data_IF_610540241191
#
_entry.id   IF_610540241191
#
_cell.length_a   1.000
_cell.length_b   1.000
_cell.length_c   1.000
_cell.angle_alpha   90.00
_cell.angle_beta   90.00
_cell.angle_gamma   90.00
#
_symmetry.space_group_name_H-M   'P 1'
#
loop_
_entity.id
_entity.type
_entity.pdbx_description
1 polymer ?
#
# COMPACT_ATOMS: atom_id res chain seq x y z
N UNK A 1 -19.75 -12.22 6.23
CA UNK A 1 -18.39 -12.32 5.50
C UNK A 1 -17.32 -11.84 5.72
N UNK A 2 -16.80 -12.30 7.18
CA UNK A 2 -15.46 -10.77 7.82
C UNK A 2 -14.38 -11.57 6.62
N UNK A 3 -14.22 -11.35 5.51
CA UNK A 3 -13.32 -11.00 4.27
C UNK A 3 -12.09 -10.24 4.79
N UNK A 4 -12.00 -9.98 6.19
CA UNK A 4 -11.20 -8.62 6.66
C UNK A 4 -9.52 -9.00 6.96
N UNK A 5 -9.21 -10.23 7.02
CA UNK A 5 -8.32 -10.54 7.62
C UNK A 5 -7.06 -11.08 6.88
N UNK A 6 -7.09 -11.15 5.30
CA UNK A 6 -6.04 -11.59 4.24
C UNK A 6 -6.31 -10.75 3.27
N UNK A 7 -5.37 -9.58 3.40
CA UNK A 7 -5.62 -8.86 1.72
C UNK A 7 -4.19 -9.53 1.64
N UNK A 8 -4.88 -10.33 0.18
CA UNK A 8 -4.18 -10.89 -1.04
C UNK A 8 -3.63 -9.55 -1.77
N UNK A 9 -2.31 -9.33 -1.33
CA UNK A 9 -1.45 -8.50 -2.44
C UNK A 9 -1.37 -9.50 -3.11
N UNK A 10 -1.08 -8.60 -4.73
CA UNK A 10 -0.46 -9.19 -5.74
C UNK A 10 0.83 -8.48 -5.77
N UNK A 11 1.95 -9.89 -6.80
CA UNK A 11 3.02 -10.06 -7.01
C UNK A 11 3.50 -8.23 -7.20
N UNK A 12 2.33 -7.43 -7.81
CA UNK A 12 3.14 -6.14 -8.45
C UNK A 12 3.02 -5.21 -7.45
N UNK A 13 1.52 -5.08 -6.26
CA UNK A 13 1.34 -4.61 -4.77
C UNK A 13 2.29 -4.53 -4.43
N UNK A 14 2.96 -5.94 -3.88
CA UNK A 14 4.10 -6.01 -3.04
C UNK A 14 5.31 -5.24 -3.34
N UNK A 15 5.54 -5.42 -4.67
CA UNK A 15 6.95 -5.08 -5.27
C UNK A 15 7.00 -3.30 -4.85
N UNK A 16 5.72 -3.08 -5.23
CA UNK A 16 5.47 -1.48 -5.72
C UNK A 16 5.25 -0.79 -4.13
N UNK A 17 4.94 -1.48 -3.24
CA UNK A 17 5.49 -1.16 -1.71
C UNK A 17 6.80 -1.45 -1.10
N UNK A 18 7.44 -2.28 -1.59
CA UNK A 18 8.66 -2.56 -1.38
C UNK A 18 9.53 -1.14 -1.46
N UNK A 19 9.57 -0.98 -3.21
CA UNK A 19 9.78 0.36 -3.45
C UNK A 19 9.53 1.17 -2.64
N UNK A 20 8.60 1.97 -2.04
CA UNK A 20 7.89 3.17 -1.56
C UNK A 20 8.89 2.87 -0.09
N UNK A 21 8.83 1.43 0.82
CA UNK A 21 9.30 1.26 1.64
C UNK A 21 10.79 1.19 1.80
N UNK A 22 11.82 0.86 0.74
CA UNK A 22 13.26 1.42 0.72
C UNK A 22 13.57 2.86 0.45
N UNK A 23 12.51 3.88 -0.14
CA UNK A 23 12.93 4.98 -0.34
C UNK A 23 12.66 5.61 0.78
N UNK A 24 12.05 5.35 1.45
CA UNK A 24 11.10 6.15 2.56
C UNK A 24 10.48 5.02 3.72
N UNK A 25 11.29 4.50 4.58
CA UNK A 25 11.10 3.47 5.73
C UNK A 25 9.69 3.82 6.74
N UNK A 26 9.47 5.11 6.80
CA UNK A 26 8.14 5.91 7.37
C UNK A 26 7.35 6.48 6.44
N UNK A 27 6.48 6.02 5.93
CA UNK A 27 5.97 7.22 4.74
C UNK A 27 4.73 7.78 6.09
N UNK A 28 4.55 9.08 5.79
CA UNK A 28 3.63 9.58 6.85
C UNK A 28 2.65 9.70 5.73
N UNK A 29 1.45 9.84 6.75
CA UNK A 29 -0.63 9.31 6.64
C UNK A 29 -0.18 10.58 5.36
N UNK A 30 0.15 11.65 4.86
CA UNK A 30 -0.25 12.09 3.60
C UNK A 30 0.96 11.18 2.34
N UNK A 31 2.21 10.95 2.78
CA UNK A 31 2.35 9.87 1.55
C UNK A 31 1.99 8.52 1.52
N UNK A 32 1.58 8.11 2.01
CA UNK A 32 0.17 7.42 2.37
C UNK A 32 -0.88 7.06 1.18
N UNK A 33 -1.26 8.40 1.13
CA UNK A 33 -2.19 8.85 0.52
C UNK A 33 -1.98 9.09 -0.79
N UNK A 34 -0.75 9.97 -1.15
CA UNK A 34 -0.33 10.35 -2.46
C UNK A 34 -0.28 8.37 -3.05
N UNK A 35 0.23 7.58 -2.43
CA UNK A 35 0.79 6.49 -3.24
C UNK A 35 -0.42 5.69 -3.64
N UNK A 36 -1.55 5.60 -3.18
CA UNK A 36 -2.79 4.91 -3.19
C UNK A 36 -2.92 5.84 -4.79
N UNK A 37 -3.04 7.45 -4.29
CA UNK A 37 -3.44 8.01 -5.47
C UNK A 37 -2.48 7.70 -7.07
N UNK A 38 -1.58 7.74 -6.98
CA UNK A 38 -0.11 7.68 -7.89
C UNK A 38 -0.19 6.46 -8.15
N UNK A 39 0.01 5.26 -7.55
CA UNK A 39 -0.25 3.75 -8.25
C UNK A 39 -1.74 3.21 -8.10
N UNK A 40 -1.88 3.83 -9.59
CA UNK A 40 -3.51 2.59 -9.59
C UNK A 40 -3.53 1.37 -9.12
N UNK A 41 -2.37 0.62 -8.98
CA UNK A 41 -2.42 -1.28 -7.94
C UNK A 41 -2.70 -1.00 -6.74
N UNK A 42 -2.14 0.13 -6.27
CA UNK A 42 -2.43 0.36 -5.06
C UNK A 42 -4.00 1.14 -4.52
N UNK A 43 -4.86 1.25 -5.80
CA UNK A 43 -6.07 2.16 -5.20
C UNK A 43 -7.16 1.21 -4.41
N UNK A 44 -6.86 -0.19 -4.42
CA UNK A 44 -7.89 -1.28 -3.55
C UNK A 44 -7.19 -1.35 -2.46
N UNK A 45 -6.06 -0.79 -1.80
CA UNK A 45 -5.31 -0.55 -0.34
C UNK A 45 -5.67 0.22 0.23
N UNK A 46 -6.22 0.03 1.98
CA UNK A 46 -6.58 0.92 2.60
C UNK A 46 -4.86 1.52 3.18
N UNK A 47 -5.06 3.10 3.23
CA UNK A 47 -3.88 3.74 4.00
C UNK A 47 -3.46 3.05 5.42
N UNK A 48 -4.19 2.71 5.97
CA UNK A 48 -4.07 1.53 7.33
C UNK A 48 -3.16 0.69 7.04
N UNK A 49 -3.58 0.15 6.17
CA UNK A 49 -3.21 -0.98 5.64
C UNK A 49 -1.04 -1.00 4.96
N UNK A 50 -0.65 -0.10 4.50
CA UNK A 50 0.47 0.64 4.38
C UNK A 50 0.67 0.86 5.61
N UNK A 51 1.94 0.08 6.52
CA UNK A 51 2.16 0.17 7.69
C UNK A 51 3.42 1.47 7.35
#
# INVERSE_FOLDING_TARGET
>A
MDSSKYVRYTPEQVEALERVYTECPKPSSLRRQQLIRECPILSNIEPKQIK
#
